data_IF_825700585303
#
_entry.id   IF_825700585303
#
_cell.length_a   1.000
_cell.length_b   1.000
_cell.length_c   1.000
_cell.angle_alpha   90.00
_cell.angle_beta   90.00
_cell.angle_gamma   90.00
#
_symmetry.space_group_name_H-M   'P 1'
#
loop_
_entity.id
_entity.type
_entity.pdbx_description
1 polymer ?
#
# COMPACT_ATOMS: atom_id res chain seq x y z
N UNK A 1 -32.18 16.63 12.29
CA UNK A 1 -31.63 16.30 11.33
C UNK A 1 -31.05 14.99 10.50
N UNK A 2 -32.01 14.15 9.56
CA UNK A 2 -31.40 12.47 9.35
C UNK A 2 -30.53 12.89 8.26
N UNK A 3 -29.15 12.54 8.58
CA UNK A 3 -27.98 12.42 7.31
C UNK A 3 -28.65 11.43 6.64
N UNK A 4 -29.18 11.42 5.32
CA UNK A 4 -29.90 10.08 4.69
C UNK A 4 -28.32 9.33 4.75
N UNK A 5 -28.58 8.01 4.52
CA UNK A 5 -27.31 6.95 4.82
C UNK A 5 -27.14 7.37 2.94
N UNK A 6 -25.58 7.23 2.94
CA UNK A 6 -25.12 7.09 1.64
C UNK A 6 -25.49 5.87 0.49
N UNK A 7 -26.22 6.03 -0.41
CA UNK A 7 -26.23 4.85 -1.44
C UNK A 7 -25.64 4.41 -1.50
N UNK A 8 -26.00 2.87 -1.57
CA UNK A 8 -24.45 1.68 -1.94
C UNK A 8 -23.82 2.09 -3.38
N UNK A 9 -25.13 2.33 -3.95
CA UNK A 9 -24.17 3.20 -5.61
C UNK A 9 -23.05 4.17 -5.48
N UNK A 10 -23.33 5.24 -4.58
CA UNK A 10 -22.31 6.11 -4.10
C UNK A 10 -21.14 5.55 -3.95
N UNK A 11 -20.97 4.45 -3.12
CA UNK A 11 -20.08 4.06 -2.16
C UNK A 11 -19.09 3.23 -3.66
N UNK A 12 -20.00 2.22 -4.05
CA UNK A 12 -19.42 1.52 -5.48
C UNK A 12 -18.64 2.83 -6.03
N UNK A 13 -19.12 4.25 -6.43
CA UNK A 13 -18.26 4.68 -7.29
C UNK A 13 -17.30 5.30 -7.01
N UNK A 14 -17.42 5.74 -5.31
CA UNK A 14 -15.88 6.26 -4.75
C UNK A 14 -14.35 4.97 -4.60
N UNK A 15 -15.31 3.59 -4.31
CA UNK A 15 -14.75 2.99 -4.67
C UNK A 15 -14.26 2.40 -6.43
N UNK A 16 -14.83 2.22 -7.20
CA UNK A 16 -14.48 2.16 -8.20
C UNK A 16 -13.33 3.37 -9.03
N UNK A 17 -13.61 4.62 -8.70
CA UNK A 17 -12.84 5.72 -8.97
C UNK A 17 -11.49 5.48 -8.29
N UNK A 18 -11.56 4.92 -6.85
CA UNK A 18 -10.24 4.53 -6.22
C UNK A 18 -9.57 3.74 -6.68
N UNK A 19 -10.13 2.00 -7.60
CA UNK A 19 -9.33 1.91 -8.30
C UNK A 19 -8.76 1.95 -9.84
N UNK A 20 -9.43 3.44 -10.24
CA UNK A 20 -9.14 3.81 -11.29
C UNK A 20 -7.78 4.15 -11.31
N UNK A 21 -7.72 5.21 -10.17
CA UNK A 21 -6.47 6.35 -9.57
C UNK A 21 -5.26 4.81 -9.49
N UNK A 22 -5.63 4.57 -8.39
CA UNK A 22 -4.74 2.86 -8.52
C UNK A 22 -3.89 2.78 -9.45
N UNK A 23 -5.16 2.22 -10.70
CA UNK A 23 -4.00 1.37 -11.84
C UNK A 23 -3.75 2.99 -12.26
N UNK A 24 -3.76 4.33 -12.01
CA UNK A 24 -3.31 4.82 -13.68
C UNK A 24 -1.62 5.20 -12.45
N UNK A 25 -1.83 5.32 -11.58
CA UNK A 25 -0.33 5.64 -10.72
C UNK A 25 0.57 4.01 -10.58
N UNK A 26 -0.20 3.19 -10.47
CA UNK A 26 0.03 1.54 -9.64
C UNK A 26 0.61 0.74 -11.03
N UNK A 27 1.41 -0.19 -10.99
CA UNK A 27 1.91 -1.06 -12.09
C UNK A 27 0.16 -1.77 -11.53
N UNK A 28 0.33 -2.54 -10.64
CA UNK A 28 -1.15 -3.26 -10.58
C UNK A 28 -1.96 -2.99 -8.86
N UNK A 29 -2.78 -3.40 -8.63
CA UNK A 29 -3.39 -3.53 -7.69
C UNK A 29 -3.10 -5.21 -7.32
N UNK A 30 -2.31 -4.94 -5.66
CA UNK A 30 -2.45 -5.98 -5.11
C UNK A 30 -2.99 -6.47 -4.12
N UNK A 31 -3.84 -5.43 -3.55
CA UNK A 31 -4.94 -6.15 -2.48
C UNK A 31 -5.55 -4.84 -2.17
N UNK A 32 -6.32 -4.98 -0.57
CA UNK A 32 -6.87 -3.70 0.09
C UNK A 32 -6.86 -3.53 1.30
N UNK A 33 -7.18 -2.55 1.50
CA UNK A 33 -6.91 -2.27 3.05
C UNK A 33 -8.01 -3.39 4.00
N UNK A 34 -7.70 -3.76 5.30
CA UNK A 34 -7.94 -4.87 5.95
C UNK A 34 -9.14 -4.46 6.33
N UNK A 35 -10.46 -5.10 6.40
CA UNK A 35 -11.33 -4.63 7.33
C UNK A 35 -11.54 -5.48 8.81
N UNK A 36 -10.55 -6.35 8.88
CA UNK A 36 -10.59 -7.43 10.48
C UNK A 36 -9.91 -6.48 11.65
N UNK A 37 -8.99 -5.74 11.48
CA UNK A 37 -8.40 -4.44 12.11
C UNK A 37 -8.59 -3.21 11.96
N UNK A 38 -9.26 -2.40 13.15
CA UNK A 38 -9.49 -0.93 13.40
C UNK A 38 -8.18 -0.50 12.64
N UNK A 39 -8.15 0.27 12.03
CA UNK A 39 -7.56 1.27 11.50
C UNK A 39 -6.83 2.79 12.04
N UNK A 40 -5.93 1.93 12.84
CA UNK A 40 -5.24 3.19 13.89
C UNK A 40 -3.96 4.20 13.53
N UNK A 41 -4.32 5.29 13.11
CA UNK A 41 -3.61 6.36 12.50
C UNK A 41 -3.23 7.05 13.82
N UNK A 42 -2.60 7.16 14.90
CA UNK A 42 -2.35 8.01 16.25
C UNK A 42 -0.67 8.47 15.75
N UNK A 43 -0.10 9.40 16.73
CA UNK A 43 1.11 9.70 16.94
C UNK A 43 1.80 8.55 17.60
N UNK A 44 1.74 7.49 17.91
CA UNK A 44 2.16 6.38 18.79
C UNK A 44 2.21 5.08 17.86
N UNK A 45 1.13 5.16 16.97
CA UNK A 45 0.77 3.68 16.22
C UNK A 45 0.46 4.06 14.29
N UNK A 46 1.14 3.89 13.37
CA UNK A 46 0.38 4.28 12.43
C UNK A 46 0.55 2.66 11.57
N UNK A 47 0.23 1.38 11.85
CA UNK A 47 0.30 0.46 11.08
C UNK A 47 -0.94 0.11 10.64
N UNK A 48 -0.73 0.09 9.76
CA UNK A 48 -2.17 -0.12 8.92
C UNK A 48 -1.94 -1.74 8.46
N UNK A 49 -2.88 -2.91 8.52
CA UNK A 49 -3.34 -4.04 7.83
C UNK A 49 -3.81 -4.32 6.29
N UNK A 50 -2.70 -4.90 5.36
CA UNK A 50 -3.10 -5.55 3.89
C UNK A 50 -3.37 -6.79 4.28
N UNK A 51 -4.73 -6.95 3.16
CA UNK A 51 -4.81 -8.54 2.86
C UNK A 51 -4.33 -8.40 1.48
N UNK A 52 -3.61 -9.13 0.91
CA UNK A 52 -3.29 -9.58 -0.48
C UNK A 52 -3.28 -11.27 -0.67
N UNK A 53 -4.53 -11.06 -1.61
CA UNK A 53 -4.68 -12.73 -1.88
C UNK A 53 -3.67 -13.33 -2.35
N UNK A 54 -3.83 -14.68 -2.40
CA UNK A 54 -2.60 -15.57 -2.94
C UNK A 54 -2.21 -15.42 -4.54
N UNK A 55 -3.42 -15.53 -5.01
CA UNK A 55 -3.29 -14.93 -6.94
C UNK A 55 -2.22 -13.90 -6.99
N UNK A 56 -2.74 -12.54 -6.29
CA UNK A 56 -2.02 -11.70 -6.46
C UNK A 56 -0.54 -11.73 -5.75
N UNK A 57 -0.40 -12.12 -4.94
CA UNK A 57 0.52 -12.86 -4.16
C UNK A 57 2.00 -13.31 -5.06
N UNK A 58 1.08 -14.28 -5.88
CA UNK A 58 1.81 -15.23 -6.71
C UNK A 58 2.17 -14.51 -8.42
N UNK A 59 1.43 -13.57 -8.74
CA UNK A 59 1.71 -12.16 -9.85
C UNK A 59 2.86 -11.55 -9.57
N UNK A 60 2.73 -10.94 -8.35
CA UNK A 60 3.79 -9.98 -7.95
C UNK A 60 5.05 -10.03 -7.77
N UNK A 61 5.81 -11.29 -7.99
CA UNK A 61 6.76 -12.23 -8.50
C UNK A 61 8.02 -11.15 -7.96
N UNK A 62 7.88 -11.74 -6.04
CA UNK A 62 8.87 -11.07 -5.23
C UNK A 62 8.71 -9.04 -5.31
N UNK A 63 7.52 -8.40 -5.60
CA UNK A 63 7.51 -7.49 -5.26
C UNK A 63 7.09 -6.79 -3.37
N UNK A 64 6.49 -7.82 -3.33
CA UNK A 64 6.36 -7.24 -1.65
C UNK A 64 7.29 -8.59 -1.33
N UNK A 65 7.84 -7.47 -0.21
CA UNK A 65 9.17 -7.58 0.30
C UNK A 65 9.18 -6.33 1.72
N UNK A 66 9.90 -6.79 2.96
CA UNK A 66 9.62 -6.18 4.30
C UNK A 66 10.60 -4.71 3.13
N UNK A 67 10.16 -4.12 3.81
CA UNK A 67 10.87 -2.56 3.13
C UNK A 67 10.51 -1.70 1.72
N UNK A 68 9.60 -2.65 1.02
CA UNK A 68 9.20 -2.43 -0.23
C UNK A 68 8.38 -1.04 0.25
N UNK A 69 7.93 -0.01 -0.85
CA UNK A 69 6.93 0.49 -0.57
C UNK A 69 5.30 -0.03 -1.48
N UNK A 70 4.48 0.32 -0.88
CA UNK A 70 2.74 0.37 -1.59
C UNK A 70 2.24 1.76 -1.31
N UNK A 71 1.51 2.07 -2.33
CA UNK A 71 0.24 3.09 -2.55
C UNK A 71 -0.40 2.61 -1.73
N UNK A 72 -1.88 3.50 -1.27
CA UNK A 72 -2.95 3.40 -1.08
C UNK A 72 -3.87 4.71 -2.07
N UNK A 73 -4.54 4.10 -2.60
CA UNK A 73 -5.83 5.28 -2.99
C UNK A 73 -6.93 4.82 -2.11
N UNK A 74 -6.98 6.16 -1.49
CA UNK A 74 -8.15 5.87 -0.44
C UNK A 74 -9.63 7.10 -0.80
N UNK A 75 -10.56 6.17 -0.87
CA UNK A 75 -11.76 6.46 -1.72
C UNK A 75 -12.46 8.06 -1.24
N UNK A 76 -12.09 8.17 -0.13
CA UNK A 76 -13.50 8.98 0.75
C UNK A 76 -12.78 10.70 0.83
N UNK A 77 -11.67 10.53 1.30
CA UNK A 77 -10.43 11.32 1.39
C UNK A 77 -10.54 12.07 -0.40
N UNK A 78 -10.20 10.90 -1.21
CA UNK A 78 -9.90 11.10 -2.47
C UNK A 78 -7.98 11.85 -2.66
N UNK A 79 -7.13 10.78 -1.32
CA UNK A 79 -6.10 10.75 -1.34
C UNK A 79 -5.05 9.91 -2.02
N UNK A 80 -4.22 9.92 -2.27
CA UNK A 80 -2.64 8.79 -2.45
C UNK A 80 -2.01 8.87 -1.58
N UNK A 81 -1.91 7.90 -0.47
CA UNK A 81 -1.02 7.63 0.57
C UNK A 81 0.07 6.72 -0.02
N UNK A 82 1.31 6.81 0.36
CA UNK A 82 2.44 5.80 -0.05
C UNK A 82 3.11 5.29 1.84
N UNK A 83 3.20 4.16 1.29
CA UNK A 83 3.51 3.43 2.68
C UNK A 83 4.26 2.37 2.62
N UNK A 84 5.71 1.95 3.79
CA UNK A 84 6.27 0.98 3.33
C UNK A 84 6.08 -0.21 4.47
N UNK A 85 6.29 -1.06 3.50
CA UNK A 85 6.82 -2.67 4.47
C UNK A 85 7.04 -2.74 5.77
N UNK A 86 6.66 -3.13 6.71
CA UNK A 86 6.96 -3.26 8.17
C UNK A 86 6.76 -4.43 8.44
N UNK A 87 5.81 -5.10 8.13
CA UNK A 87 5.84 -6.49 8.81
C UNK A 87 5.34 -7.12 7.35
N UNK A 88 5.59 -8.68 7.55
CA UNK A 88 4.62 -9.32 6.37
C UNK A 88 4.26 -10.86 7.46
N UNK A 89 3.17 -11.45 7.42
CA UNK A 89 2.49 -12.45 7.75
C UNK A 89 1.74 -13.52 7.30
N UNK A 90 2.59 -15.11 7.10
CA UNK A 90 1.52 -15.58 6.46
C UNK A 90 0.81 -16.44 7.39
N UNK A 91 -0.42 -16.42 7.82
CA UNK A 91 -1.06 -17.33 8.62
C UNK A 91 -1.40 -18.33 8.31
N UNK A 92 -1.36 -19.37 8.38
CA UNK A 92 -2.19 -20.85 7.96
C UNK A 92 -3.80 -21.10 8.59
N UNK A 93 -4.35 -21.36 7.60
CA UNK A 93 -5.78 -21.59 7.88
C UNK A 93 -6.10 -21.84 9.48
N UNK A 94 -5.42 -23.29 9.55
CA UNK A 94 -5.34 -23.52 11.17
C UNK A 94 -4.65 -22.84 12.31
N UNK A 95 -3.59 -21.92 11.63
CA UNK A 95 -3.55 -20.77 12.55
C UNK A 95 -4.12 -19.42 12.91
N UNK A 96 -4.56 -18.93 12.20
CA UNK A 96 -6.23 -18.07 11.36
C UNK A 96 -7.22 -18.96 12.64
N UNK A 97 -7.27 -19.80 13.21
CA UNK A 97 -8.01 -20.75 13.25
C UNK A 97 -8.03 -21.15 15.23
N UNK A 98 -6.87 -20.59 15.73
CA UNK A 98 -5.94 -20.93 16.75
C UNK A 98 -5.63 -22.46 16.82
N UNK A 99 -5.98 -23.73 15.80
CA UNK A 99 -6.04 -24.54 16.12
C UNK A 99 -4.42 -25.20 15.98
N UNK A 100 -4.22 -26.16 16.56
CA UNK A 100 -2.61 -27.03 16.47
C UNK A 100 -2.84 -27.69 15.50
N UNK A 101 -1.62 -27.83 14.69
CA UNK A 101 -1.59 -29.04 14.07
C UNK A 101 -0.64 -30.40 14.71
N UNK A 102 -1.98 -31.02 14.68
CA UNK A 102 -1.62 -32.36 15.79
C UNK A 102 -1.21 -33.09 15.02
N UNK A 103 -0.98 -33.52 13.39
CA UNK A 103 -0.75 -34.37 12.36
C UNK A 103 0.14 -34.78 11.75
N UNK A 104 0.87 -32.91 11.71
CA UNK A 104 1.77 -33.23 10.32
C UNK A 104 1.68 -32.95 9.27
N UNK A 105 0.33 -32.97 9.05
CA UNK A 105 0.19 -33.36 7.30
C UNK A 105 0.33 -32.58 6.57
N UNK A 106 1.69 -32.80 5.86
CA UNK A 106 1.88 -32.06 4.37
C UNK A 106 0.41 -31.67 3.61
N UNK A 107 -0.45 -30.46 3.58
CA UNK A 107 -1.45 -30.03 2.98
C UNK A 107 -0.89 -29.49 1.37
N UNK A 108 -0.72 -29.70 0.52
CA UNK A 108 -0.44 -28.43 -0.40
C UNK A 108 -1.45 -27.35 -0.75
N UNK A 109 -2.59 -27.24 0.01
CA UNK A 109 -3.59 -26.71 -0.09
C UNK A 109 -2.85 -25.05 0.56
N UNK A 110 -2.60 -25.22 2.04
CA UNK A 110 -2.63 -24.58 2.93
C UNK A 110 -1.61 -24.17 2.55
N UNK A 111 -0.80 -24.04 1.54
CA UNK A 111 0.38 -23.06 0.98
C UNK A 111 -0.37 -21.68 -0.38
N UNK A 112 -1.74 -21.72 -0.18
CA UNK A 112 -2.43 -20.99 -0.82
C UNK A 112 -3.38 -20.30 0.33
N UNK A 113 -2.96 -19.31 1.31
CA UNK A 113 -3.32 -18.35 2.10
C UNK A 113 -2.89 -17.75 1.72
N UNK A 114 -3.63 -16.53 1.60
CA UNK A 114 -3.36 -15.08 1.78
C UNK A 114 -2.17 -14.48 2.70
N UNK A 115 -1.62 -13.80 2.29
CA UNK A 115 -0.59 -12.85 2.98
C UNK A 115 -1.21 -11.41 4.10
N UNK A 116 -1.19 -11.21 5.51
CA UNK A 116 -1.30 -9.93 5.51
C UNK A 116 0.36 -9.19 5.69
N UNK A 117 0.25 -7.84 5.31
CA UNK A 117 1.47 -7.25 5.25
C UNK A 117 0.92 -6.19 6.06
N UNK A 118 1.85 -5.61 6.89
CA UNK A 118 1.79 -4.55 8.02
C UNK A 118 2.46 -3.20 7.41
N UNK A 119 2.18 -2.22 6.98
CA UNK A 119 2.73 -1.15 6.61
C UNK A 119 2.82 0.28 7.54
N UNK A 120 3.25 1.03 7.32
CA UNK A 120 3.39 2.51 8.02
C UNK A 120 3.44 3.77 6.40
N UNK A 121 2.39 4.45 6.64
CA UNK A 121 2.47 5.77 6.52
C UNK A 121 3.47 6.45 5.81
N UNK A 122 3.93 7.12 5.12
CA UNK A 122 5.12 8.15 4.71
C UNK A 122 4.67 9.30 4.44
N UNK A 123 3.88 9.34 3.54
CA UNK A 123 2.85 11.13 3.27
C UNK A 123 1.69 10.48 2.17
N UNK A 124 1.14 11.52 2.70
CA UNK A 124 -0.02 11.52 1.11
C UNK A 124 -0.29 12.62 0.27
N UNK A 125 -1.16 13.14 -0.89
CA UNK A 125 -0.91 13.63 -1.66
C UNK A 125 -2.71 13.50 -2.39
N UNK A 126 -3.28 14.65 -2.65
CA UNK A 126 -4.53 14.52 -3.45
C UNK A 126 -4.62 14.09 -4.75
N UNK A 127 -5.87 12.92 -5.15
CA UNK A 127 -5.51 12.61 -6.68
C UNK A 127 -5.66 13.83 -7.44
N UNK A 128 -5.79 14.60 -7.05
CA UNK A 128 -6.31 16.10 -8.01
C UNK A 128 -4.96 16.99 -7.93
N UNK A 129 -3.77 16.36 -7.67
CA UNK A 129 -2.82 17.00 -7.27
C UNK A 129 -2.26 17.73 -6.16
N UNK A 130 -0.94 18.89 -6.21
CA UNK A 130 -0.99 19.48 -5.12
C UNK A 130 0.33 19.12 -4.51
N UNK A 131 0.53 19.59 -3.32
CA UNK A 131 1.19 19.62 -2.15
C UNK A 131 1.40 18.17 -1.44
N UNK A 132 2.56 17.41 -1.04
CA UNK A 132 3.20 16.00 -0.02
C UNK A 132 2.81 16.41 1.04
N UNK A 133 1.93 15.72 1.82
CA UNK A 133 1.98 16.74 3.26
C UNK A 133 1.79 14.95 4.06
N UNK A 134 2.34 15.33 5.58
CA UNK A 134 1.97 13.93 6.16
C UNK A 134 0.70 13.31 5.85
N UNK A 135 0.91 12.16 6.32
CA UNK A 135 -0.38 10.88 6.04
C UNK A 135 -1.02 11.35 7.42
N UNK A 136 -2.09 12.17 7.06
CA UNK A 136 -3.25 12.32 8.37
C UNK A 136 -4.21 12.50 7.91
N UNK A 137 -4.66 11.98 6.66
CA UNK A 137 -6.63 11.44 6.15
C UNK A 137 -6.80 10.16 6.82
N UNK A 138 -7.70 9.51 7.32
CA UNK A 138 -8.03 8.47 7.48
C UNK A 138 -8.29 7.60 6.67
N UNK A 139 -8.38 6.03 6.53
CA UNK A 139 -8.05 5.51 5.83
C UNK A 139 -8.99 4.63 5.97
N UNK A 140 -10.38 4.59 4.85
CA UNK A 140 -11.20 3.27 4.37
C UNK A 140 -10.87 1.73 4.62
N UNK A 141 -11.18 1.30 5.69
CA UNK A 141 -11.40 0.29 4.65
C UNK A 141 -11.96 -0.46 3.31
N UNK A 142 -10.93 -1.83 2.81
CA UNK A 142 -11.25 -2.14 1.26
C UNK A 142 -10.91 -0.61 0.21
N UNK A 143 -10.03 0.59 0.91
CA UNK A 143 -8.88 1.44 0.13
C UNK A 143 -8.36 0.31 -0.57
N UNK A 144 -8.41 0.50 -2.30
CA UNK A 144 -6.99 -0.98 -2.91
C UNK A 144 -5.82 0.19 -2.78
N UNK A 145 -4.65 -1.20 -2.39
CA UNK A 145 -3.56 -1.24 -2.59
C UNK A 145 -2.63 -1.47 -3.56
N UNK A 146 -1.74 -0.90 -4.29
CA UNK A 146 -0.93 -0.85 -5.03
C UNK A 146 0.39 -1.01 -5.23
N UNK A 147 1.40 -1.84 -6.54
CA UNK A 147 2.58 -1.61 -6.66
C UNK A 147 2.72 0.17 -7.24
N UNK A 148 3.68 1.02 -6.65
CA UNK A 148 3.88 2.15 -7.26
C UNK A 148 4.44 2.04 -8.74
N UNK A 149 4.31 2.78 -9.54
CA UNK A 149 5.33 3.32 -10.89
C UNK A 149 5.96 4.00 -10.33
N UNK A 150 7.39 3.79 -10.67
CA UNK A 150 8.99 4.50 -10.71
C UNK A 150 8.36 5.85 -10.69
N UNK A 151 7.77 6.54 -11.33
CA UNK A 151 7.45 8.51 -11.50
C UNK A 151 6.50 8.65 -10.14
N UNK A 152 5.55 7.45 -9.76
CA UNK A 152 4.71 8.34 -8.40
C UNK A 152 5.81 7.88 -7.25
N UNK A 153 6.59 7.28 -7.28
CA UNK A 153 7.55 6.66 -5.89
C UNK A 153 8.37 7.84 -6.22
N UNK A 154 9.08 8.43 -7.14
CA UNK A 154 9.50 9.58 -7.37
C UNK A 154 9.10 11.04 -6.67
N UNK A 155 7.97 10.94 -7.28
CA UNK A 155 7.10 12.41 -6.73
C UNK A 155 6.54 12.43 -5.36
N UNK A 156 6.18 11.45 -4.97
CA UNK A 156 5.80 11.41 -3.60
C UNK A 156 7.10 11.02 -2.50
N UNK A 157 7.71 10.79 -2.69
CA UNK A 157 9.71 10.67 -1.77
C UNK A 157 10.01 12.35 -2.24
N UNK A 158 9.39 13.41 -3.41
CA UNK A 158 10.08 14.67 -2.89
C UNK A 158 11.44 14.65 -4.00
N UNK A 159 11.77 13.38 -4.71
CA UNK A 159 13.48 13.41 -5.76
C UNK A 159 13.19 13.98 -6.81
N UNK A 160 13.38 15.27 -6.69
CA UNK A 160 13.50 16.41 -7.61
C UNK A 160 13.44 15.77 -9.42
N UNK A 161 12.69 16.07 -10.42
CA UNK A 161 13.26 15.42 -12.07
C UNK A 161 14.19 15.85 -12.46
N UNK A 162 14.65 17.17 -12.13
CA UNK A 162 16.51 18.52 -12.66
C UNK A 162 16.59 18.32 -11.44
N UNK A 163 18.48 17.98 -11.79
CA UNK A 163 19.73 18.50 -11.10
C UNK A 163 20.80 17.17 -10.89
N UNK A 164 21.76 17.29 -10.39
CA UNK A 164 22.57 15.97 -10.55
C UNK A 164 22.24 14.80 -9.73
N UNK A 165 22.53 14.31 -10.37
CA UNK A 165 22.28 12.28 -10.17
C UNK A 165 23.36 12.08 -8.94
N UNK A 166 23.04 11.44 -7.98
CA UNK A 166 23.69 11.54 -6.58
C UNK A 166 23.75 10.08 -5.77
N UNK A 167 23.10 9.14 -7.00
CA UNK A 167 22.59 7.86 -6.58
C UNK A 167 21.21 7.38 -6.87
N UNK A 168 21.11 6.07 -6.18
CA UNK A 168 19.18 5.42 -6.91
C UNK A 168 19.08 4.79 -5.42
N UNK A 169 17.36 5.09 -5.95
CA UNK A 169 17.02 4.93 -4.55
C UNK A 169 16.98 3.37 -4.07
N UNK A 170 17.57 2.96 -3.14
CA UNK A 170 17.06 1.57 -2.20
C UNK A 170 16.04 1.15 -1.59
N UNK A 171 15.44 -0.02 -1.78
CA UNK A 171 14.25 -0.28 -0.84
C UNK A 171 14.51 -1.89 -1.46
N UNK A 172 13.85 -2.57 -0.43
CA UNK A 172 13.91 -4.06 -0.15
C UNK A 172 14.91 -4.88 -0.36
N UNK A 173 16.46 -3.90 0.34
CA UNK A 173 17.37 -4.90 -0.18
C UNK A 173 18.13 -4.49 -1.04
N UNK A 174 17.68 -3.74 -2.28
CA UNK A 174 17.73 -3.77 -3.61
C UNK A 174 18.19 -2.01 -4.17
N UNK A 175 18.88 -1.96 -4.98
CA UNK A 175 18.98 -0.75 -5.48
C UNK A 175 17.87 -0.61 -6.50
N UNK A 176 17.21 0.10 -6.36
CA UNK A 176 16.04 0.69 -7.80
C UNK A 176 16.68 1.45 -8.82
N UNK A 177 17.64 0.57 -10.04
CA UNK A 177 18.40 1.31 -11.06
C UNK A 177 17.05 2.28 -11.43
N UNK A 178 15.74 1.93 -11.55
CA UNK A 178 14.86 2.77 -12.10
C UNK A 178 14.40 4.32 -11.72
N UNK A 179 15.29 4.25 -10.79
CA UNK A 179 14.88 6.05 -9.96
C UNK A 179 16.56 6.27 -9.43
N UNK A 180 16.29 6.95 -10.27
CA UNK A 180 17.83 7.89 -9.56
C UNK A 180 17.11 8.75 -8.83
N UNK A 181 18.53 9.27 -7.26
CA UNK A 181 18.03 10.09 -6.74
C UNK A 181 18.81 11.06 -7.00
N UNK A 182 18.51 12.26 -7.26
CA UNK A 182 18.96 13.54 -7.88
C UNK A 182 18.81 14.53 -6.61
N UNK A 183 19.93 15.29 -6.92
CA UNK A 183 20.12 16.73 -5.81
C UNK A 183 19.98 18.15 -6.69
N UNK A 184 19.23 18.71 -6.23
CA UNK A 184 18.82 19.76 -7.05
C UNK A 184 19.99 20.86 -7.40
N UNK A 185 20.71 20.96 -8.10
CA UNK A 185 21.44 22.68 -8.36
C UNK A 185 21.29 23.74 -7.34
N UNK A 186 20.10 24.00 -7.39
CA UNK A 186 20.07 25.53 -6.52
C UNK A 186 20.39 24.72 -4.87
N UNK A 187 20.77 24.27 -4.77
CA UNK A 187 21.57 23.59 -3.25
C UNK A 187 22.89 23.88 -2.96
N UNK A 188 23.40 24.14 -4.36
CA UNK A 188 25.16 24.11 -4.51
C UNK A 188 25.76 24.98 -4.73
#
# INVERSE_FOLDING_TARGET
>A
MMLDEPSSHMLEEFLREADGKALEVGESIVGHVSRAVPIELSSESKTISIHIPFNEYMRSNRSIKLGSHLGIAVPIQRVYMLAKIIGIERADILSMAGLQDIAGHRDPGGFATPIVVRIEPICERSFDGGDILPPISPIEPQSPVFTPKPQFLREMLGIPTEGIAIGVLFEAGRARRDIDVVLNEKII
#
